data_IF_941225207637
#
_entry.id   IF_941225207637
#
_cell.length_a   1.000
_cell.length_b   1.000
_cell.length_c   1.000
_cell.angle_alpha   90.00
_cell.angle_beta   90.00
_cell.angle_gamma   90.00
#
_symmetry.space_group_name_H-M   'P 1'
#
loop_
_entity.id
_entity.type
_entity.pdbx_description
1 polymer ?
#
# COMPACT_ATOMS: atom_id res chain seq x y z
N UNK A 1 1.23 18.78 18.29
CA UNK A 1 -0.20 18.18 18.67
C UNK A 1 0.44 16.76 19.02
N UNK A 2 0.13 16.47 20.05
CA UNK A 2 0.62 15.14 21.09
C UNK A 2 1.77 14.34 20.68
N UNK A 3 2.78 14.98 20.77
CA UNK A 3 3.90 14.01 20.78
C UNK A 3 4.04 12.94 21.76
N UNK A 4 3.16 11.80 21.81
CA UNK A 4 3.37 10.79 22.49
C UNK A 4 5.03 9.64 22.65
N UNK A 5 5.49 10.32 23.02
CA UNK A 5 7.20 9.55 23.41
C UNK A 5 6.69 8.30 24.15
N UNK A 6 7.75 7.10 24.22
CA UNK A 6 7.87 6.14 24.92
C UNK A 6 7.51 6.12 26.72
N UNK A 7 7.98 7.38 26.97
CA UNK A 7 7.33 7.73 28.52
C UNK A 7 6.00 7.76 28.38
N UNK A 8 5.43 8.83 27.48
CA UNK A 8 3.53 8.77 28.17
C UNK A 8 2.97 7.52 27.67
N UNK A 9 3.39 6.75 26.54
CA UNK A 9 2.95 5.40 26.14
C UNK A 9 3.30 4.45 27.57
N UNK A 10 4.31 4.48 28.13
CA UNK A 10 4.39 3.71 29.51
C UNK A 10 3.52 4.31 30.95
N UNK A 11 2.70 5.33 31.10
CA UNK A 11 2.33 6.06 31.89
C UNK A 11 0.34 5.57 31.21
N UNK A 12 0.33 5.13 30.38
CA UNK A 12 -0.77 5.16 29.27
C UNK A 12 -1.52 3.30 29.97
N UNK A 13 0.28 2.52 29.65
CA UNK A 13 -0.26 1.51 29.99
C UNK A 13 -0.36 0.76 30.94
N UNK A 14 0.46 2.10 32.37
CA UNK A 14 0.71 1.85 33.94
C UNK A 14 -1.05 2.13 33.82
N UNK A 15 -1.45 3.06 33.50
CA UNK A 15 -3.13 3.47 33.78
C UNK A 15 -4.08 2.54 33.49
N UNK A 16 -3.86 1.69 32.40
CA UNK A 16 -4.58 0.61 31.32
C UNK A 16 -4.60 -0.62 32.86
N UNK A 17 -3.48 -1.23 32.78
CA UNK A 17 -3.03 -2.28 34.25
C UNK A 17 -3.46 -2.20 35.05
N UNK A 18 -3.67 -0.76 35.71
CA UNK A 18 -4.70 -0.53 37.18
C UNK A 18 -5.98 0.02 37.08
N UNK A 19 -6.78 -0.14 35.89
CA UNK A 19 -7.91 -0.19 35.53
C UNK A 19 -8.61 -1.54 35.18
N UNK A 20 -7.97 -2.30 34.42
CA UNK A 20 -8.44 -3.86 34.06
C UNK A 20 -7.03 -4.94 35.11
N UNK A 21 -6.85 -4.15 35.70
CA UNK A 21 -5.91 -5.12 36.57
C UNK A 21 -4.82 -6.36 35.79
N UNK A 22 -3.88 -6.27 36.19
CA UNK A 22 -2.14 -6.63 35.27
C UNK A 22 -2.64 -8.44 34.90
N UNK A 23 -3.41 -9.55 35.95
CA UNK A 23 -3.89 -10.48 35.84
C UNK A 23 -4.96 -10.62 34.10
N UNK A 24 -5.33 -9.84 33.82
CA UNK A 24 -6.30 -9.74 33.39
C UNK A 24 -6.37 -9.07 31.67
N UNK A 25 -5.29 -8.08 31.90
CA UNK A 25 -5.01 -7.51 30.55
C UNK A 25 -4.11 -8.81 29.41
N UNK A 26 -3.37 -9.60 30.09
CA UNK A 26 -3.02 -10.78 29.41
C UNK A 26 -3.90 -11.74 28.65
N UNK A 27 -5.11 -11.66 29.16
CA UNK A 27 -5.78 -12.77 28.83
C UNK A 27 -6.89 -12.20 27.86
N UNK A 28 -7.24 -10.74 28.40
CA UNK A 28 -8.25 -9.99 26.97
C UNK A 28 -7.46 -9.95 25.64
N UNK A 29 -6.11 -9.83 25.92
CA UNK A 29 -4.63 -9.75 24.25
C UNK A 29 -5.09 -10.53 23.56
N UNK A 30 -5.16 -12.05 24.39
CA UNK A 30 -5.24 -13.58 23.95
C UNK A 30 -6.04 -13.90 23.09
N UNK A 31 -7.27 -13.14 24.09
CA UNK A 31 -8.61 -13.62 23.25
C UNK A 31 -8.49 -12.35 22.32
N UNK A 32 -8.32 -11.45 22.31
CA UNK A 32 -8.78 -10.59 20.87
C UNK A 32 -7.61 -11.28 19.66
N UNK A 33 -6.31 -11.47 20.16
CA UNK A 33 -5.56 -12.21 18.62
C UNK A 33 -5.52 -13.66 18.56
N UNK A 34 -6.22 -13.98 19.41
CA UNK A 34 -7.46 -15.56 18.83
C UNK A 34 -8.09 -15.22 17.71
N UNK A 35 -9.31 -14.23 18.20
CA UNK A 35 -10.10 -13.35 17.58
C UNK A 35 -9.54 -13.08 15.94
N UNK A 36 -8.70 -11.69 15.95
CA UNK A 36 -7.64 -11.85 14.42
C UNK A 36 -7.70 -12.98 13.70
N UNK A 37 -6.83 -14.15 14.45
CA UNK A 37 -6.18 -14.76 13.77
C UNK A 37 -7.75 -15.99 13.51
N UNK A 38 -8.59 -16.22 14.24
CA UNK A 38 -10.16 -16.79 13.23
C UNK A 38 -10.45 -15.96 12.17
N UNK A 39 -10.30 -14.84 12.32
CA UNK A 39 -10.62 -13.35 10.81
C UNK A 39 -9.94 -13.67 10.04
N UNK A 40 -8.81 -13.81 10.14
CA UNK A 40 -7.82 -13.79 8.93
C UNK A 40 -7.58 -15.08 8.56
N UNK A 41 -7.75 -16.52 9.12
CA UNK A 41 -8.15 -17.65 8.56
C UNK A 41 -8.98 -17.55 7.59
N UNK A 42 -10.67 -17.09 8.48
CA UNK A 42 -11.66 -16.99 6.99
C UNK A 42 -11.47 -16.08 6.12
N UNK A 43 -11.17 -14.97 6.24
CA UNK A 43 -10.66 -14.11 4.88
C UNK A 43 -9.63 -14.79 4.44
N UNK A 44 -8.82 -15.97 4.14
CA UNK A 44 -7.88 -16.75 3.64
C UNK A 44 -8.65 -17.57 2.80
N UNK A 45 -9.55 -18.06 3.81
CA UNK A 45 -10.79 -19.50 2.88
C UNK A 45 -11.58 -18.57 1.92
N UNK A 46 -12.08 -17.79 2.40
CA UNK A 46 -12.89 -17.18 1.56
C UNK A 46 -12.20 -16.35 0.29
N UNK A 47 -10.78 -15.94 0.33
CA UNK A 47 -10.47 -15.52 -1.02
C UNK A 47 -9.99 -16.46 -1.57
N UNK A 48 -9.96 -17.93 -0.86
CA UNK A 48 -9.64 -19.50 -1.37
C UNK A 48 -10.52 -20.09 -1.96
N UNK A 49 -11.93 -19.67 -1.53
CA UNK A 49 -12.95 -20.23 -2.25
C UNK A 49 -13.77 -19.40 -3.56
N UNK A 50 -13.48 -18.27 -3.37
CA UNK A 50 -13.94 -17.10 -4.48
C UNK A 50 -12.96 -17.69 -5.70
N UNK A 51 -11.47 -17.40 -5.40
CA UNK A 51 -10.22 -17.92 -6.43
C UNK A 51 -10.74 -19.39 -7.09
N UNK A 52 -11.44 -20.46 -6.43
CA UNK A 52 -11.65 -21.91 -7.00
C UNK A 52 -13.21 -21.85 -7.82
N UNK A 53 -13.81 -20.52 -7.16
CA UNK A 53 -15.09 -20.94 -8.32
C UNK A 53 -15.60 -19.45 -9.62
N UNK A 54 -14.46 -18.54 -9.00
CA UNK A 54 -14.47 -17.35 -10.31
C UNK A 54 -13.17 -17.67 -10.93
N UNK A 55 -12.36 -18.54 -10.86
CA UNK A 55 -11.28 -18.41 -11.91
C UNK A 55 -10.12 -17.44 -11.48
N UNK A 56 -8.21 -17.88 -12.13
CA UNK A 56 -7.20 -17.06 -11.40
C UNK A 56 -7.90 -15.53 -11.78
N UNK A 57 -8.42 -15.25 -13.36
CA UNK A 57 -8.55 -14.05 -13.39
C UNK A 57 -9.06 -12.70 -12.51
N UNK A 58 -9.72 -13.19 -11.67
CA UNK A 58 -9.87 -12.18 -10.37
C UNK A 58 -9.34 -12.58 -8.86
N UNK A 59 -8.70 -13.33 -9.05
CA UNK A 59 -7.95 -14.10 -7.64
C UNK A 59 -7.00 -12.58 -6.82
N UNK A 60 -6.09 -11.88 -8.42
CA UNK A 60 -5.56 -11.23 -7.56
C UNK A 60 -5.90 -9.58 -7.20
N UNK A 61 -6.97 -9.47 -7.07
CA UNK A 61 -7.91 -8.72 -6.30
C UNK A 61 -7.63 -8.42 -5.09
N UNK A 62 -6.23 -8.15 -4.41
CA UNK A 62 -6.03 -7.89 -3.20
C UNK A 62 -6.57 -6.43 -2.68
N UNK A 63 -7.06 -7.23 -1.32
CA UNK A 63 -8.10 -5.87 -0.76
C UNK A 63 -7.15 -4.61 -0.43
N UNK A 64 -5.52 -4.56 -0.67
CA UNK A 64 -5.20 -3.39 -1.13
C UNK A 64 -5.25 -2.55 -2.31
N UNK A 65 -5.90 -2.98 -3.22
CA UNK A 65 -6.24 -2.98 -4.60
C UNK A 65 -7.71 -1.98 -4.46
N UNK A 66 -8.16 -1.86 -3.37
CA UNK A 66 -9.39 -1.29 -3.38
C UNK A 66 -9.19 0.62 -3.15
N UNK A 67 -7.76 0.45 -3.41
CA UNK A 67 -7.88 1.83 -3.34
C UNK A 67 -7.62 2.37 -4.80
N UNK A 68 -8.25 3.14 -5.10
CA UNK A 68 -8.50 4.02 -6.55
C UNK A 68 -6.80 4.22 -6.81
N UNK A 69 -5.68 4.95 -5.80
CA UNK A 69 -5.03 5.34 -6.30
C UNK A 69 -3.74 4.35 -6.82
N UNK A 70 -3.58 3.17 -6.14
CA UNK A 70 -2.91 1.96 -6.14
C UNK A 70 -3.26 1.40 -7.74
N UNK A 71 -4.63 0.96 -8.08
CA UNK A 71 -5.21 0.89 -9.17
C UNK A 71 -4.70 1.34 -10.50
N UNK A 72 -4.82 3.06 -9.95
CA UNK A 72 -4.28 4.11 -11.37
C UNK A 72 -2.80 3.86 -11.37
N UNK A 73 -1.99 3.73 -10.25
CA UNK A 73 -0.25 3.93 -10.33
C UNK A 73 -0.01 2.49 -11.18
N UNK A 74 -0.51 1.29 -10.98
CA UNK A 74 -0.39 0.30 -11.92
C UNK A 74 -0.46 0.23 -13.31
N UNK A 75 -1.54 0.57 -13.31
CA UNK A 75 -1.79 0.76 -14.81
C UNK A 75 -0.93 1.74 -15.56
N UNK A 76 -1.04 3.17 -14.87
CA UNK A 76 0.17 3.84 -15.59
C UNK A 76 1.69 3.51 -15.53
N UNK A 77 2.08 2.67 -14.59
CA UNK A 77 3.74 1.95 -14.76
C UNK A 77 3.84 0.81 -15.79
N UNK A 78 2.50 0.12 -16.19
CA UNK A 78 2.06 -0.48 -16.98
C UNK A 78 2.34 -0.25 -18.62
N UNK A 79 1.37 0.78 -18.79
CA UNK A 79 1.42 1.82 -20.01
C UNK A 79 2.44 2.44 -20.47
N UNK A 80 3.36 3.07 -19.21
CA UNK A 80 4.49 3.53 -19.26
C UNK A 80 5.90 2.32 -20.06
N UNK A 81 5.96 1.39 -19.32
CA UNK A 81 6.73 0.21 -19.78
C UNK A 81 6.57 -0.45 -20.78
N UNK A 82 5.24 0.11 -21.35
CA UNK A 82 4.85 -0.87 -22.74
C UNK A 82 5.07 0.45 -24.02
N UNK A 83 5.14 1.76 -23.36
CA UNK A 83 5.59 3.22 -23.98
C UNK A 83 6.98 3.07 -24.15
N UNK A 84 7.63 2.36 -23.55
CA UNK A 84 9.46 2.28 -23.28
C UNK A 84 9.66 1.04 -24.20
N UNK A 85 8.66 0.19 -24.55
CA UNK A 85 9.21 -1.12 -25.67
C UNK A 85 8.58 -0.41 -26.68
N UNK A 86 9.69 -1.07 -27.36
CA UNK A 86 8.78 -0.74 -28.88
C UNK A 86 8.28 -2.23 -29.40
N UNK A 87 7.77 -2.36 -30.66
CA UNK A 87 6.96 -3.59 -31.09
C UNK A 87 8.17 -4.64 -31.77
N UNK A 88 9.18 -4.77 -31.47
CA UNK A 88 9.81 -5.43 -31.22
C UNK A 88 10.77 -6.30 -29.92
N UNK A 89 10.39 -5.79 -28.79
CA UNK A 89 9.99 -6.02 -27.62
C UNK A 89 11.78 -5.00 -26.89
N UNK A 90 12.76 -3.99 -27.53
CA UNK A 90 13.50 -3.78 -27.31
C UNK A 90 13.22 -2.38 -26.09
N UNK A 91 14.33 -2.34 -25.51
CA UNK A 91 14.10 -0.50 -24.51
C UNK A 91 14.33 0.16 -25.59
N UNK A 92 13.26 1.20 -25.76
CA UNK A 92 13.61 2.24 -26.25
C UNK A 92 14.73 3.29 -24.79
N UNK A 93 15.86 3.62 -25.51
CA UNK A 93 16.28 4.28 -25.08
C UNK A 93 15.87 6.01 -25.60
N UNK A 94 14.92 6.14 -24.86
CA UNK A 94 14.26 7.75 -25.04
C UNK A 94 15.39 8.90 -24.21
N UNK A 95 16.17 9.35 -24.95
CA UNK A 95 17.04 9.86 -24.09
C UNK A 95 16.34 11.08 -22.93
N UNK A 96 16.40 10.79 -21.65
CA UNK A 96 16.38 11.82 -20.52
C UNK A 96 16.43 13.19 -21.00
N UNK A 97 15.14 13.88 -21.46
CA UNK A 97 14.97 15.05 -21.37
C UNK A 97 15.72 15.32 -19.86
N UNK A 98 16.63 16.38 -20.06
CA UNK A 98 16.93 16.92 -18.96
C UNK A 98 16.26 17.30 -17.97
N UNK A 99 16.07 16.93 -16.66
CA UNK A 99 14.94 17.96 -15.65
C UNK A 99 15.83 19.02 -15.55
N UNK A 100 14.79 19.97 -15.98
CA UNK A 100 15.32 21.54 -15.96
C UNK A 100 15.83 22.08 -14.03
N UNK A 101 16.34 22.42 -13.65
CA UNK A 101 17.05 22.65 -12.62
C UNK A 101 16.21 23.77 -12.27
N UNK A 102 15.79 23.75 -10.71
CA UNK A 102 14.83 25.02 -10.50
C UNK A 102 14.88 26.14 -10.81
N UNK A 103 16.00 26.57 -11.47
CA UNK A 103 16.49 27.95 -11.88
C UNK A 103 16.78 28.27 -13.35
N UNK A 104 16.93 27.06 -13.87
CA UNK A 104 16.69 26.55 -15.36
C UNK A 104 15.70 27.09 -16.21
N UNK A 105 15.28 28.30 -17.14
CA UNK A 105 14.28 28.61 -17.75
C UNK A 105 14.49 27.82 -19.05
N UNK A 106 12.88 27.31 -19.32
CA UNK A 106 12.38 26.06 -21.26
C UNK A 106 13.36 27.34 -22.49
N UNK A 107 14.29 26.60 -23.38
CA UNK A 107 14.12 27.05 -24.21
C UNK A 107 12.90 27.99 -25.03
N UNK A 108 13.43 29.30 -25.15
CA UNK A 108 11.63 29.88 -25.89
C UNK A 108 12.01 29.64 -27.49
N UNK A 109 11.02 29.43 -28.12
CA UNK A 109 10.61 28.77 -29.31
C UNK A 109 10.31 30.14 -29.90
N UNK A 110 10.95 30.59 -30.46
CA UNK A 110 10.96 32.48 -31.64
C UNK A 110 9.53 32.14 -32.66
N UNK A 111 9.59 30.82 -33.00
CA UNK A 111 9.00 30.47 -34.67
C UNK A 111 7.39 30.05 -34.31
N UNK A 112 6.79 30.40 -32.71
CA UNK A 112 5.39 29.68 -31.96
C UNK A 112 4.66 31.15 -32.72
N UNK A 113 4.18 31.50 -33.50
CA UNK A 113 3.30 32.84 -34.00
C UNK A 113 1.96 31.77 -34.65
#
# INVERSE_FOLDING_TARGET
MFGVGLPELAVIALVAVIVFGPDRLPDYARQAGRMVRQLRKFAESAQQDLRDELGPEYADLKLTDLDPRVAIRKHLLEAMAEEDLDATGTPVDRPKRPVLGPDERPPYDAEAT
#
